data_IF_025146114378
#
_entry.id   IF_025146114378
#
_cell.length_a   1.000
_cell.length_b   1.000
_cell.length_c   1.000
_cell.angle_alpha   90.00
_cell.angle_beta   90.00
_cell.angle_gamma   90.00
#
_symmetry.space_group_name_H-M   'P 1'
#
loop_
_entity.id
_entity.type
_entity.pdbx_description
1 polymer ?
#
# COMPACT_ATOMS: atom_id res chain seq x y z
N UNK A 1 -26.33 -2.95 -18.56
CA UNK A 1 -25.39 -2.56 -17.87
C UNK A 1 -25.53 -3.50 -17.05
N UNK A 2 -24.57 -3.80 -16.47
CA UNK A 2 -24.48 -5.08 -15.39
C UNK A 2 -24.78 -4.26 -13.76
N UNK A 3 -25.24 -4.46 -13.12
CA UNK A 3 -25.46 -4.36 -11.65
C UNK A 3 -24.13 -4.25 -10.96
N UNK A 4 -23.36 -3.02 -10.64
CA UNK A 4 -22.10 -2.91 -9.84
C UNK A 4 -22.20 -3.02 -8.54
N UNK A 5 -22.70 -4.10 -8.15
CA UNK A 5 -22.57 -4.90 -6.63
C UNK A 5 -21.61 -4.47 -5.80
N UNK A 6 -21.42 -3.25 -4.93
CA UNK A 6 -20.17 -3.25 -4.40
C UNK A 6 -20.24 -3.88 -3.05
N UNK A 7 -19.14 -4.56 -3.16
CA UNK A 7 -18.88 -5.76 -2.16
C UNK A 7 -17.49 -5.15 -0.40
N UNK A 8 -18.38 -4.36 0.59
CA UNK A 8 -17.29 -3.55 0.61
C UNK A 8 -16.29 -4.60 1.26
N UNK A 9 -16.70 -5.99 2.18
CA UNK A 9 -15.95 -6.56 2.65
C UNK A 9 -14.90 -7.21 2.15
N UNK A 10 -14.96 -7.02 0.84
CA UNK A 10 -13.72 -7.77 -0.48
C UNK A 10 -13.00 -6.50 -0.71
N UNK A 11 -13.78 -5.28 -0.42
CA UNK A 11 -12.79 -3.85 -0.60
C UNK A 11 -11.70 -3.38 1.05
N UNK A 12 -12.44 -3.57 2.14
CA UNK A 12 -11.77 -3.69 2.76
C UNK A 12 -10.52 -4.81 3.05
N UNK A 13 -10.62 -6.43 2.59
CA UNK A 13 -9.53 -7.46 2.51
C UNK A 13 -8.98 -6.66 1.61
N UNK A 14 -9.15 -6.19 0.52
CA UNK A 14 -7.97 -5.62 -0.34
C UNK A 14 -7.33 -4.80 -0.15
N UNK A 15 -7.86 -3.81 0.86
CA UNK A 15 -7.00 -2.90 1.51
C UNK A 15 -5.75 -3.75 2.68
N UNK A 16 -6.96 -4.46 3.27
CA UNK A 16 -5.39 -5.05 4.25
C UNK A 16 -4.50 -5.38 3.75
N UNK A 17 -4.69 -6.05 2.44
CA UNK A 17 -3.68 -7.40 1.47
C UNK A 17 -2.19 -6.24 1.19
N UNK A 18 -2.97 -5.33 0.55
CA UNK A 18 -2.15 -4.48 -0.04
C UNK A 18 -1.38 -3.52 1.53
N UNK A 19 -2.03 -3.23 2.68
CA UNK A 19 -1.49 -3.09 3.97
C UNK A 19 0.07 -3.81 4.18
N UNK A 20 -0.16 -4.94 3.98
CA UNK A 20 0.48 -6.29 4.23
C UNK A 20 1.66 -6.33 3.18
N UNK A 21 1.34 -6.03 2.10
CA UNK A 21 2.12 -6.05 0.91
C UNK A 21 3.39 -4.88 1.17
N UNK A 22 2.74 -3.91 1.44
CA UNK A 22 3.79 -1.81 1.69
C UNK A 22 4.60 -2.37 2.64
N UNK A 23 4.14 -3.21 3.68
CA UNK A 23 4.70 -3.36 5.04
C UNK A 23 6.07 -4.29 4.61
N UNK A 24 5.64 -5.15 3.87
CA UNK A 24 6.97 -6.56 3.52
C UNK A 24 7.96 -4.99 2.55
N UNK A 25 7.00 -4.59 1.73
CA UNK A 25 8.46 -3.77 1.00
C UNK A 25 8.89 -2.58 1.32
N UNK A 26 8.69 -1.95 2.61
CA UNK A 26 9.31 -1.60 3.01
C UNK A 26 10.40 -2.30 4.39
N UNK A 27 10.07 -3.36 4.68
CA UNK A 27 11.16 -4.09 5.33
C UNK A 27 12.19 -5.26 4.56
N UNK A 28 11.70 -5.19 3.62
CA UNK A 28 12.72 -5.69 2.46
C UNK A 28 13.49 -4.34 1.94
N UNK A 29 13.24 -3.25 1.73
CA UNK A 29 14.03 -2.10 1.46
C UNK A 29 15.33 -1.84 2.57
N UNK A 30 14.63 -2.02 3.89
CA UNK A 30 14.92 -1.56 4.92
C UNK A 30 16.88 -2.68 5.45
N UNK A 31 16.44 -3.93 5.42
CA UNK A 31 17.19 -4.84 5.27
C UNK A 31 18.38 -5.22 4.16
N UNK A 32 17.35 -4.75 2.92
CA UNK A 32 18.48 -4.28 1.69
C UNK A 32 19.47 -3.09 1.83
N UNK A 33 18.84 -2.07 2.59
CA UNK A 33 19.88 -0.98 2.92
C UNK A 33 20.76 -1.51 3.93
N UNK A 34 20.63 -2.24 5.02
CA UNK A 34 21.40 -2.77 5.88
C UNK A 34 22.26 -3.48 5.66
N UNK A 35 22.32 -4.29 4.34
CA UNK A 35 23.30 -5.48 4.06
C UNK A 35 24.09 -4.99 2.54
N UNK A 36 23.40 -4.58 1.77
CA UNK A 36 23.70 -3.41 0.54
C UNK A 36 24.95 -2.39 0.61
N UNK A 37 24.81 -1.94 1.82
CA UNK A 37 26.17 -0.66 1.68
C UNK A 37 27.73 -1.69 1.41
N UNK A 38 28.49 -1.47 0.59
CA UNK A 38 29.59 -1.64 0.53
C UNK A 38 30.40 -1.09 1.34
N UNK A 39 31.32 -2.30 2.29
CA UNK A 39 32.35 -1.18 3.67
C UNK A 39 33.45 -0.75 2.55
N UNK A 40 33.70 0.59 2.82
CA UNK A 40 34.85 1.37 2.12
C UNK A 40 35.92 0.42 2.35
N UNK A 41 36.45 -0.49 3.28
CA UNK A 41 37.40 -1.39 3.46
C UNK A 41 37.20 -2.59 2.47
N UNK A 42 36.45 -3.12 2.28
CA UNK A 42 36.49 -3.76 0.82
C UNK A 42 37.21 -4.01 -0.63
N UNK A 43 37.50 -1.83 -0.61
CA UNK A 43 37.60 -1.51 -2.09
C UNK A 43 39.10 -1.64 -2.06
N UNK A 44 39.76 -1.73 -1.14
CA UNK A 44 41.29 -1.71 -0.70
C UNK A 44 41.88 -0.83 -1.09
N UNK A 45 43.73 -0.72 -1.61
CA UNK A 45 43.91 0.44 -2.23
C UNK A 45 44.20 0.90 -3.41
N UNK A 46 42.94 0.76 -4.21
CA UNK A 46 42.83 0.67 -5.55
C UNK A 46 42.13 2.72 -6.12
N UNK A 47 42.95 3.06 -7.02
CA UNK A 47 42.64 4.01 -7.55
C UNK A 47 41.45 4.06 -8.11
N UNK A 48 40.87 5.49 -7.94
CA UNK A 48 39.36 6.00 -8.22
C UNK A 48 38.09 5.35 -7.32
N UNK A 49 38.61 4.22 -5.99
CA UNK A 49 37.76 3.54 -5.67
C UNK A 49 36.87 4.78 -4.89
N UNK A 50 36.98 6.13 -4.21
CA UNK A 50 35.74 6.61 -3.85
C UNK A 50 34.87 7.02 -5.16
N UNK A 51 35.36 7.15 -6.01
CA UNK A 51 34.13 7.61 -7.14
C UNK A 51 33.00 6.50 -7.41
N UNK A 52 33.62 4.86 -6.92
CA UNK A 52 33.01 4.02 -7.91
C UNK A 52 32.20 3.70 -6.13
N UNK A 53 32.27 3.84 -5.33
CA UNK A 53 32.13 3.56 -4.13
C UNK A 53 30.46 4.69 -4.10
N UNK A 54 30.81 6.21 -4.32
CA UNK A 54 30.12 7.24 -3.94
C UNK A 54 29.15 7.15 -5.85
N UNK A 55 29.29 6.97 -6.64
CA UNK A 55 28.05 6.01 -7.63
C UNK A 55 27.48 5.17 -7.21
N UNK A 56 27.77 4.34 -6.77
CA UNK A 56 27.11 3.20 -6.42
C UNK A 56 26.15 3.23 -5.20
N UNK A 57 26.80 4.38 -3.62
CA UNK A 57 26.02 5.00 -3.19
C UNK A 57 24.72 5.67 -3.21
N UNK A 58 25.06 6.34 -4.38
CA UNK A 58 24.16 7.97 -4.80
C UNK A 58 23.15 6.85 -5.58
N UNK A 59 23.53 5.56 -6.57
CA UNK A 59 22.35 4.91 -7.33
C UNK A 59 21.93 3.85 -6.27
N UNK A 60 21.91 3.21 -5.14
CA UNK A 60 21.48 2.77 -4.35
C UNK A 60 20.47 2.94 -3.09
N UNK A 61 20.88 5.03 -2.82
CA UNK A 61 20.11 5.51 -2.48
C UNK A 61 18.93 6.25 -3.43
N UNK A 62 19.10 6.47 -4.55
CA UNK A 62 18.19 6.90 -5.20
C UNK A 62 16.79 5.40 -5.59
N UNK A 63 17.71 4.75 -5.78
CA UNK A 63 16.90 3.44 -5.92
C UNK A 63 15.69 3.09 -5.14
N UNK A 64 16.94 3.10 -3.50
CA UNK A 64 15.92 2.99 -2.00
C UNK A 64 14.43 4.06 -2.14
N UNK A 65 14.81 5.40 -2.46
CA UNK A 65 14.15 6.70 -2.54
C UNK A 65 12.74 5.61 -3.43
N UNK A 66 12.83 5.57 -4.69
CA UNK A 66 11.92 5.61 -5.20
C UNK A 66 10.92 3.94 -4.91
N UNK A 67 11.42 3.58 -3.93
CA UNK A 67 10.46 2.34 -3.51
C UNK A 67 9.70 2.75 -2.50
N UNK A 68 10.18 3.80 -1.65
CA UNK A 68 9.76 4.39 -0.57
C UNK A 68 8.69 5.08 -0.77
N UNK A 69 9.09 6.22 -2.50
CA UNK A 69 7.67 6.62 -3.40
C UNK A 69 6.75 6.32 -3.75
N UNK A 70 6.86 4.72 -4.05
CA UNK A 70 6.02 4.04 -4.92
C UNK A 70 5.25 3.36 -3.50
N UNK A 71 5.63 3.10 -2.10
CA UNK A 71 5.25 2.81 -1.04
C UNK A 71 4.13 3.69 -0.25
N UNK A 72 4.84 5.28 -0.72
CA UNK A 72 3.69 6.03 -0.40
C UNK A 72 2.66 5.99 -1.09
N UNK A 73 2.70 6.21 -2.13
CA UNK A 73 1.88 6.04 -3.35
C UNK A 73 0.22 5.20 -2.98
N UNK A 74 0.79 3.82 -2.99
CA UNK A 74 0.39 2.59 -2.66
C UNK A 74 -0.47 3.02 -1.18
N UNK A 75 -0.22 3.26 -0.32
CA UNK A 75 -0.56 3.71 0.73
C UNK A 75 -1.95 4.54 1.34
N UNK A 76 -1.61 5.54 -0.20
CA UNK A 76 -2.75 6.41 -0.31
C UNK A 76 -3.84 5.76 -0.82
N UNK A 77 -3.58 4.99 -1.60
CA UNK A 77 -4.51 4.28 -2.54
C UNK A 77 -5.48 3.29 -1.79
N UNK A 78 -4.50 2.77 -0.62
CA UNK A 78 -5.25 1.76 0.30
C UNK A 78 -6.15 2.58 1.00
N UNK A 79 -5.97 3.83 1.60
CA UNK A 79 -6.44 4.78 2.26
C UNK A 79 -7.83 5.14 1.48
N UNK A 80 -8.08 5.04 -0.04
CA UNK A 80 -8.89 5.60 -1.24
C UNK A 80 -10.13 4.34 -1.04
N UNK A 81 -9.68 3.10 -0.87
CA UNK A 81 -10.04 1.69 -1.05
C UNK A 81 -11.46 1.55 0.58
N UNK A 82 -10.38 1.95 1.23
CA UNK A 82 -10.96 1.30 3.01
C UNK A 82 -12.16 2.67 2.65
N UNK A 83 -11.60 4.14 2.74
CA UNK A 83 -12.65 4.88 2.71
C UNK A 83 -14.21 5.32 1.99
N UNK A 84 -13.86 3.86 0.95
CA UNK A 84 -15.05 3.88 -0.07
C UNK A 84 -15.29 2.42 0.08
N UNK A 85 -14.97 1.41 1.28
CA UNK A 85 -15.58 0.26 1.94
C UNK A 85 -16.70 0.80 2.52
N UNK A 86 -16.19 1.69 3.53
CA UNK A 86 -17.23 2.70 4.77
C UNK A 86 -18.30 3.31 3.94
N UNK A 87 -17.66 4.15 2.94
CA UNK A 87 -19.32 4.98 2.41
C UNK A 87 -19.98 3.86 1.61
N UNK A 88 -19.57 2.44 0.75
CA UNK A 88 -21.06 1.86 0.71
C UNK A 88 -22.01 1.22 1.68
N UNK A 89 -20.88 0.45 2.95
CA UNK A 89 -21.65 0.22 4.07
C UNK A 89 -22.39 0.99 4.58
N UNK A 90 -21.85 2.53 4.69
CA UNK A 90 -22.99 3.79 5.56
C UNK A 90 -23.68 3.76 4.54
N UNK A 91 -23.87 3.66 2.97
CA UNK A 91 -25.44 4.14 2.34
C UNK A 91 -26.26 2.95 2.39
N UNK A 92 -25.43 1.44 2.10
CA UNK A 92 -26.39 0.59 2.88
C UNK A 92 -27.45 0.42 3.90
N UNK A 93 -26.21 1.09 4.90
CA UNK A 93 -27.04 1.20 6.39
C UNK A 93 -28.25 2.40 6.29
N UNK A 94 -27.74 3.02 5.71
CA UNK A 94 -28.99 4.38 5.58
C UNK A 94 -30.60 4.06 4.84
N UNK A 95 -29.81 3.20 3.90
CA UNK A 95 -30.86 2.55 2.75
C UNK A 95 -31.94 1.69 3.40
N UNK A 96 -31.34 0.64 4.31
CA UNK A 96 -31.45 -0.26 4.92
C UNK A 96 -32.61 -0.05 5.78
N UNK A 97 -32.33 1.79 6.97
CA UNK A 97 -33.05 2.25 7.95
C UNK A 97 -34.76 3.08 6.75
N UNK A 98 -34.71 2.93 5.50
CA UNK A 98 -35.84 3.50 4.60
C UNK A 98 -36.39 2.64 3.74
N UNK A 99 -35.98 1.66 3.81
CA UNK A 99 -36.96 0.52 3.68
C UNK A 99 -38.13 0.69 4.90
N UNK A 100 -39.34 0.51 4.92
CA UNK A 100 -40.08 0.46 5.72
C UNK A 100 -39.86 -1.13 5.64
N UNK A 101 -40.03 -1.46 7.13
CA UNK A 101 -40.25 -3.18 7.65
C UNK A 101 -41.94 -3.49 7.02
N UNK A 102 -41.88 -3.98 5.70
CA UNK A 102 -43.42 -4.56 5.51
C UNK A 102 -43.37 -5.62 6.42
N UNK A 103 -44.25 -5.31 7.55
CA UNK A 103 -45.05 -6.13 8.67
C UNK A 103 -46.04 -6.89 8.33
N UNK A 104 -45.76 -8.36 8.48
CA UNK A 104 -46.97 -9.42 7.96
C UNK A 104 -47.91 -8.66 8.44
N UNK A 105 -48.70 -8.66 7.63
CA UNK A 105 -50.32 -8.12 7.38
C UNK A 105 -50.94 -7.00 7.08
N UNK A 106 -50.06 -6.21 6.38
CA UNK A 106 -50.34 -4.63 6.09
C UNK A 106 -49.57 -4.99 4.26
N UNK A 107 -50.18 -4.38 2.98
CA UNK A 107 -49.69 -4.23 2.17
C UNK A 107 -48.45 -3.09 2.36
N UNK A 108 -47.22 -3.25 1.64
CA UNK A 108 -46.46 -1.90 0.85
C UNK A 108 -47.64 -1.69 -0.10
#
# INVERSE_FOLDING_TARGET
MAEVLAKPVKLAQLSQDLTTISGEVRKGLSSTRESGLIDSSAYGNSTGVEAVANAYNSVFEKGGTAVEDLTEVLEGDIDRVLRMAFSYQETDEKNAEKIPECRPGKPC
#
